data_IF_375318512143
#
_entry.id   IF_375318512143
#
_cell.length_a   1.000
_cell.length_b   1.000
_cell.length_c   1.000
_cell.angle_alpha   90.00
_cell.angle_beta   90.00
_cell.angle_gamma   90.00
#
_symmetry.space_group_name_H-M   'P 1'
#
loop_
_entity.id
_entity.type
_entity.pdbx_description
1 polymer ?
#
# COMPACT_ATOMS: atom_id res chain seq x y z
N UNK A 1 -37.80 -17.79 39.93
CA UNK A 1 -37.74 -16.97 39.20
C UNK A 1 -36.28 -16.78 38.89
N UNK A 2 -35.67 -16.99 37.45
CA UNK A 2 -34.36 -16.62 36.65
C UNK A 2 -33.48 -15.94 36.68
N UNK A 3 -33.73 -14.52 36.88
CA UNK A 3 -32.97 -13.50 36.25
C UNK A 3 -31.62 -13.75 35.97
N UNK A 4 -31.55 -14.13 34.93
CA UNK A 4 -30.26 -14.26 33.84
C UNK A 4 -29.43 -12.70 33.59
N UNK A 5 -28.89 -12.08 34.14
CA UNK A 5 -27.88 -11.09 34.37
C UNK A 5 -26.97 -11.45 33.47
N UNK A 6 -27.11 -10.91 31.92
CA UNK A 6 -25.95 -10.55 30.52
C UNK A 6 -24.60 -10.20 31.41
N UNK A 7 -23.35 -10.31 31.39
CA UNK A 7 -22.61 -9.79 31.74
C UNK A 7 -22.58 -8.71 30.57
N UNK A 8 -22.34 -7.10 31.70
CA UNK A 8 -21.76 -6.46 30.81
C UNK A 8 -20.20 -6.30 29.71
N UNK A 9 -20.95 -6.05 28.86
CA UNK A 9 -20.12 -6.57 27.27
C UNK A 9 -19.89 -4.81 27.02
N UNK A 10 -18.34 -4.42 27.37
CA UNK A 10 -18.00 -3.33 26.60
C UNK A 10 -18.35 -2.73 25.53
N UNK A 11 -19.50 -3.61 24.97
CA UNK A 11 -20.18 -2.42 23.69
C UNK A 11 -21.00 -1.42 24.41
N UNK A 12 -20.56 -0.03 24.26
CA UNK A 12 -21.70 0.71 24.41
C UNK A 12 -22.84 0.44 23.45
N UNK A 13 -23.68 0.26 23.67
CA UNK A 13 -25.41 -0.21 22.98
C UNK A 13 -25.23 0.97 21.99
N UNK A 14 -25.55 0.34 20.57
CA UNK A 14 -26.12 1.00 19.14
C UNK A 14 -26.96 1.96 19.50
N UNK A 15 -26.83 2.93 19.31
CA UNK A 15 -27.61 4.12 19.80
C UNK A 15 -28.75 4.08 18.79
N UNK A 16 -29.93 3.82 19.42
CA UNK A 16 -31.24 3.58 19.18
C UNK A 16 -31.35 4.99 18.29
N UNK A 17 -31.56 5.22 16.94
CA UNK A 17 -31.78 6.51 16.56
C UNK A 17 -30.55 7.06 14.84
N UNK A 18 -29.87 6.20 14.85
CA UNK A 18 -28.74 6.62 13.86
C UNK A 18 -29.10 5.30 12.79
N UNK A 19 -30.41 5.55 12.26
CA UNK A 19 -30.97 4.88 10.85
C UNK A 19 -30.45 5.38 9.69
N UNK A 20 -29.06 5.26 9.40
CA UNK A 20 -28.11 5.44 7.59
C UNK A 20 -29.13 4.59 6.46
N UNK A 21 -30.38 5.85 6.31
CA UNK A 21 -30.60 5.06 4.90
C UNK A 21 -29.67 4.82 3.95
N UNK A 22 -29.32 3.29 4.28
CA UNK A 22 -28.46 3.21 3.10
C UNK A 22 -29.05 2.62 1.74
N UNK A 23 -29.21 3.24 0.52
CA UNK A 23 -29.22 2.97 -0.63
C UNK A 23 -28.11 1.98 -0.90
N UNK A 24 -28.27 0.68 -0.74
CA UNK A 24 -27.00 -0.86 -0.78
C UNK A 24 -27.19 -1.35 0.25
N UNK A 25 -26.36 -2.64 0.49
CA UNK A 25 -25.56 -3.43 0.99
C UNK A 25 -24.66 -2.52 2.13
N UNK A 26 -24.98 -2.96 3.36
CA UNK A 26 -23.49 -2.31 3.97
C UNK A 26 -22.53 -2.57 4.26
N UNK A 27 -21.49 -1.74 4.49
CA UNK A 27 -20.23 -1.91 4.31
C UNK A 27 -19.47 -3.65 5.42
N UNK A 28 -19.29 -4.73 4.72
CA UNK A 28 -18.86 -5.69 5.05
C UNK A 28 -17.52 -5.30 5.78
N UNK A 29 -17.12 -5.35 7.32
CA UNK A 29 -16.18 -4.82 7.70
C UNK A 29 -16.17 -5.09 9.11
N UNK A 30 -14.87 -5.60 9.41
CA UNK A 30 -14.94 -6.23 11.43
C UNK A 30 -14.38 -4.33 11.92
N UNK A 31 -14.96 -3.44 11.37
CA UNK A 31 -15.12 -2.03 12.19
C UNK A 31 -13.76 -1.41 11.80
N UNK A 32 -13.81 -0.33 12.30
CA UNK A 32 -12.80 0.90 12.19
C UNK A 32 -11.13 0.11 12.77
N UNK A 33 -10.22 0.89 12.44
CA UNK A 33 -9.10 0.82 13.05
C UNK A 33 -9.04 1.04 14.72
N UNK A 34 -8.93 0.52 15.83
CA UNK A 34 -8.84 1.13 17.25
C UNK A 34 -8.02 2.48 17.39
N UNK A 35 -8.35 3.54 18.11
CA UNK A 35 -7.92 4.85 18.38
C UNK A 35 -6.91 4.61 19.45
N UNK A 36 -5.83 5.78 18.87
CA UNK A 36 -4.82 5.78 20.17
C UNK A 36 -5.19 5.44 21.92
N UNK A 37 -4.72 5.31 21.96
CA UNK A 37 -4.57 5.12 24.06
C UNK A 37 -5.15 6.60 24.44
N UNK A 38 -6.33 7.13 24.92
CA UNK A 38 -6.33 7.88 25.68
C UNK A 38 -5.54 8.92 26.63
N UNK A 39 -4.48 8.02 27.33
CA UNK A 39 -3.71 8.33 28.03
C UNK A 39 -2.19 7.75 28.10
N UNK A 40 -1.28 8.21 28.12
CA UNK A 40 0.19 7.49 28.15
C UNK A 40 0.67 6.86 28.77
N UNK A 41 0.27 6.89 30.37
CA UNK A 41 0.40 5.95 31.20
C UNK A 41 -0.67 5.89 32.10
N UNK A 42 -0.82 4.76 32.83
CA UNK A 42 -1.95 4.63 34.02
C UNK A 42 -3.13 3.67 32.36
N UNK A 43 -4.07 2.82 33.20
CA UNK A 43 -4.54 2.77 32.31
C UNK A 43 -6.13 3.24 31.85
N UNK A 44 -5.80 3.46 30.51
CA UNK A 44 -6.96 4.78 29.49
C UNK A 44 -7.63 3.34 28.58
N UNK A 45 -8.28 4.06 27.64
CA UNK A 45 -9.54 3.61 26.80
C UNK A 45 -8.69 3.90 24.94
N UNK A 46 -9.39 2.55 24.73
CA UNK A 46 -9.14 2.97 22.98
C UNK A 46 -11.02 2.72 22.46
N UNK A 47 -11.06 3.18 21.24
CA UNK A 47 -12.55 3.17 20.67
C UNK A 47 -12.26 2.58 19.33
N UNK A 48 -13.12 2.08 18.86
CA UNK A 48 -13.10 2.40 17.28
C UNK A 48 -15.12 2.01 17.29
N UNK A 49 -15.28 2.26 15.67
CA UNK A 49 -16.53 2.48 15.20
C UNK A 49 -16.94 1.56 14.60
N UNK A 50 -17.91 0.18 15.29
CA UNK A 50 -18.37 -0.89 14.39
C UNK A 50 -19.66 -0.40 13.75
N UNK A 51 -19.94 -1.52 12.55
CA UNK A 51 -21.09 -0.99 11.85
C UNK A 51 -22.01 -2.44 11.98
N UNK A 52 -23.25 -2.23 12.10
CA UNK A 52 -24.00 -3.32 12.19
C UNK A 52 -24.20 -3.90 11.18
N UNK A 53 -24.12 -4.94 10.70
CA UNK A 53 -24.69 -6.19 9.72
C UNK A 53 -25.74 -5.84 8.86
N UNK A 54 -26.62 -5.67 9.93
CA UNK A 54 -28.14 -5.98 9.04
C UNK A 54 -28.77 -4.60 9.39
N UNK A 55 -28.55 -3.48 10.27
CA UNK A 55 -29.49 -2.14 10.32
C UNK A 55 -27.94 -1.35 9.50
N UNK A 56 -26.94 -1.48 9.02
CA UNK A 56 -25.93 -0.42 9.21
C UNK A 56 -25.68 0.38 9.98
N UNK A 57 -26.27 0.40 11.59
CA UNK A 57 -26.21 1.70 12.44
C UNK A 57 -24.79 1.35 13.31
N UNK A 58 -24.02 2.36 13.56
CA UNK A 58 -22.80 2.51 14.35
C UNK A 58 -22.80 2.69 15.38
N UNK A 59 -21.80 1.93 15.74
CA UNK A 59 -21.47 1.92 17.62
C UNK A 59 -20.19 2.33 18.04
N UNK A 60 -19.93 2.44 18.85
CA UNK A 60 -18.29 2.70 19.28
C UNK A 60 -18.56 1.66 20.35
N UNK A 61 -17.02 0.44 19.95
CA UNK A 61 -16.66 0.03 20.90
C UNK A 61 -15.47 0.13 21.52
N UNK A 62 -15.15 -0.42 22.59
CA UNK A 62 -14.62 0.50 23.79
C UNK A 62 -13.79 -1.09 24.40
N UNK A 63 -12.56 -0.45 24.31
CA UNK A 63 -11.63 -0.88 24.88
C UNK A 63 -10.59 -0.74 25.76
N UNK A 64 -10.08 -1.49 26.99
CA UNK A 64 -9.06 -0.35 28.01
C UNK A 64 -7.66 -0.70 27.26
N UNK A 65 -6.94 0.00 27.69
CA UNK A 65 -5.33 -0.01 27.12
C UNK A 65 -4.55 0.21 28.68
N UNK A 66 -3.24 -0.42 28.33
CA UNK A 66 -2.29 0.20 29.39
C UNK A 66 -0.96 -0.09 28.57
N UNK A 67 -0.34 1.05 28.70
CA UNK A 67 0.79 1.69 27.67
C UNK A 67 1.80 1.19 28.64
N UNK A 68 1.79 2.30 29.64
CA UNK A 68 3.22 2.01 30.82
C UNK A 68 2.50 2.15 32.34
N UNK A 69 2.66 1.83 33.60
CA UNK A 69 2.59 2.31 34.18
C UNK A 69 3.38 3.87 34.72
N UNK A 70 2.39 4.67 35.47
CA UNK A 70 2.75 6.04 35.66
C UNK A 70 4.19 6.04 36.97
N UNK A 71 3.76 5.13 38.02
CA UNK A 71 4.90 4.91 38.88
C UNK A 71 6.08 4.06 39.01
N UNK A 72 6.55 3.43 37.76
CA UNK A 72 7.64 3.16 37.91
C UNK A 72 8.64 4.14 36.68
N UNK A 73 9.66 4.07 37.69
CA UNK A 73 11.12 4.93 36.66
C UNK A 73 11.41 4.01 35.51
N UNK A 74 10.61 3.67 34.76
CA UNK A 74 11.70 2.62 34.07
C UNK A 74 12.68 3.29 33.22
N UNK A 75 13.54 2.47 33.47
CA UNK A 75 15.59 2.97 33.17
C UNK A 75 15.24 3.67 31.89
N UNK A 76 15.78 5.15 32.20
CA UNK A 76 16.35 5.91 31.58
C UNK A 76 17.41 5.70 30.68
N UNK A 77 18.08 4.56 30.97
CA UNK A 77 18.96 4.02 29.85
C UNK A 77 18.52 3.91 28.22
N UNK A 78 17.97 4.56 27.42
CA UNK A 78 17.62 4.48 26.53
C UNK A 78 17.94 3.50 25.92
N UNK A 79 17.77 2.35 25.21
CA UNK A 79 18.18 1.58 23.90
C UNK A 79 18.25 1.97 22.23
N UNK A 80 18.24 1.69 21.61
CA UNK A 80 18.49 1.51 20.50
C UNK A 80 17.05 1.07 19.54
N UNK A 81 16.53 0.49 19.89
CA UNK A 81 14.86 -0.15 20.51
C UNK A 81 14.29 -0.04 21.09
N UNK A 82 12.98 0.40 21.18
CA UNK A 82 12.21 0.50 21.80
C UNK A 82 12.22 -0.60 22.88
N UNK A 83 12.82 -0.85 23.59
CA UNK A 83 13.16 -2.22 24.76
C UNK A 83 12.02 -2.77 24.62
N UNK A 84 11.96 -3.87 23.89
CA UNK A 84 10.69 -4.14 23.02
C UNK A 84 9.75 -4.88 23.94
N UNK A 85 8.89 -4.26 24.68
CA UNK A 85 8.25 -4.58 25.96
C UNK A 85 9.31 -5.57 27.17
N UNK A 86 8.76 -4.20 28.26
CA UNK A 86 9.66 -4.62 29.53
C UNK A 86 8.37 -5.76 30.11
N UNK A 87 8.57 -7.03 30.53
CA UNK A 87 8.00 -7.53 31.16
C UNK A 87 7.54 -7.16 32.71
N UNK A 88 6.96 -6.59 33.38
CA UNK A 88 7.09 -6.69 34.56
C UNK A 88 7.69 -7.54 35.35
N UNK A 89 8.94 -7.62 36.09
CA UNK A 89 9.29 -8.76 36.90
C UNK A 89 7.92 -9.18 37.92
N UNK A 90 7.37 -8.63 38.63
CA UNK A 90 5.72 -9.03 39.09
C UNK A 90 4.40 -8.89 38.72
N UNK A 91 3.51 -9.76 39.10
CA UNK A 91 2.09 -9.52 38.65
C UNK A 91 1.55 -8.62 39.36
N UNK A 92 0.81 -7.92 38.48
CA UNK A 92 0.09 -6.75 39.14
C UNK A 92 -1.37 -6.95 38.68
N UNK A 93 -2.42 -5.89 39.70
CA UNK A 93 -3.71 -5.95 39.48
C UNK A 93 -3.62 -4.99 38.73
N UNK A 94 -4.51 -4.77 37.47
CA UNK A 94 -4.70 -3.62 36.69
C UNK A 94 -6.08 -3.06 37.45
N UNK A 95 -6.30 -1.25 37.62
CA UNK A 95 -7.04 -0.69 38.05
C UNK A 95 -7.73 0.12 36.64
N UNK A 96 -8.82 0.49 37.11
CA UNK A 96 -9.58 1.44 36.21
C UNK A 96 -10.88 1.87 36.83
N UNK A 97 -10.79 2.85 37.04
CA UNK A 97 -11.68 3.66 38.15
C UNK A 97 -11.60 2.94 39.16
N UNK A 98 -12.69 2.60 40.01
CA UNK A 98 -13.26 2.06 41.07
C UNK A 98 -12.97 0.35 41.00
N UNK A 99 -12.48 0.26 40.29
CA UNK A 99 -12.38 -1.30 39.58
C UNK A 99 -11.37 -2.00 39.64
N UNK A 100 -10.78 -3.07 40.15
CA UNK A 100 -9.66 -3.97 40.29
C UNK A 100 -9.36 -5.29 39.98
N UNK A 101 -8.79 -5.37 38.39
CA UNK A 101 -8.89 -7.24 38.03
C UNK A 101 -8.68 -7.72 38.77
N UNK A 102 -9.82 -9.07 39.03
CA UNK A 102 -9.73 -10.08 39.88
C UNK A 102 -8.41 -10.84 39.93
N UNK A 103 -7.80 -11.16 38.82
CA UNK A 103 -6.68 -12.05 38.74
C UNK A 103 -5.52 -10.84 38.58
N UNK A 104 -4.31 -11.74 39.38
CA UNK A 104 -3.08 -10.60 38.60
C UNK A 104 -2.59 -11.15 37.42
N UNK A 105 -1.62 -10.37 36.71
CA UNK A 105 -1.27 -10.24 35.38
C UNK A 105 0.17 -10.21 35.18
N UNK A 106 0.84 -10.73 34.77
CA UNK A 106 2.50 -10.16 33.84
C UNK A 106 2.24 -9.20 33.14
N UNK A 107 1.81 -8.26 32.72
CA UNK A 107 1.81 -7.40 32.07
C UNK A 107 3.17 -7.38 31.20
N UNK A 108 3.00 -6.46 30.11
CA UNK A 108 3.48 -5.70 29.02
C UNK A 108 3.92 -4.64 28.57
N UNK A 109 4.55 -4.02 28.60
CA UNK A 109 4.46 -2.55 28.36
C UNK A 109 5.52 -1.87 27.35
N UNK A 110 4.76 -0.96 26.63
CA UNK A 110 5.51 -0.34 25.84
C UNK A 110 6.41 0.85 26.24
N UNK A 111 7.76 1.66 26.19
CA UNK A 111 8.07 2.46 26.90
C UNK A 111 8.97 3.31 25.99
N UNK A 112 9.90 4.29 26.82
CA UNK A 112 11.02 5.34 25.48
C UNK A 112 11.27 4.87 24.42
N UNK A 113 11.49 5.23 23.39
CA UNK A 113 12.55 5.43 22.09
C UNK A 113 14.04 6.32 22.67
N UNK A 114 15.19 6.22 22.09
CA UNK A 114 16.42 7.06 21.78
C UNK A 114 15.32 8.12 20.40
N UNK A 115 15.81 9.27 20.07
CA UNK A 115 16.16 10.24 19.72
C UNK A 115 14.73 10.77 18.79
N UNK A 116 13.83 11.33 19.82
CA UNK A 116 12.50 11.68 19.91
C UNK A 116 11.52 11.10 18.62
N UNK A 117 11.75 9.19 18.93
CA UNK A 117 11.01 9.01 18.14
C UNK A 117 9.44 8.70 19.70
N UNK A 118 8.54 7.99 18.72
CA UNK A 118 7.50 7.55 18.91
C UNK A 118 7.51 6.10 19.92
N UNK A 119 7.05 5.10 21.02
CA UNK A 119 6.86 3.83 20.97
C UNK A 119 5.64 4.20 20.92
N UNK A 120 5.04 2.68 20.33
CA UNK A 120 3.80 2.25 20.37
C UNK A 120 3.22 0.52 20.54
N UNK A 121 2.07 0.34 20.97
CA UNK A 121 1.93 -0.73 20.51
C UNK A 121 1.77 -1.24 19.22
N UNK A 122 2.54 -2.38 18.43
CA UNK A 122 2.38 -2.68 16.71
C UNK A 122 1.60 -4.24 16.93
N UNK A 123 1.94 -4.87 17.53
CA UNK A 123 0.82 -6.09 17.54
C UNK A 123 0.13 -6.27 19.02
N UNK A 124 -1.34 -6.45 19.08
CA UNK A 124 -1.79 -6.22 20.59
C UNK A 124 -2.94 -7.54 20.14
N UNK A 125 -3.83 -8.15 21.44
CA UNK A 125 -4.56 -9.43 21.14
C UNK A 125 -5.48 -8.19 22.04
N UNK A 126 -6.79 -8.98 21.97
CA UNK A 126 -8.20 -8.52 22.48
C UNK A 126 -8.36 -9.46 23.82
N UNK A 127 -8.31 -9.02 24.98
CA UNK A 127 -8.18 -10.30 25.82
C UNK A 127 -9.70 -9.50 27.23
N UNK A 128 -10.69 -10.96 27.32
CA UNK A 128 -11.71 -10.45 28.19
C UNK A 128 -10.48 -10.53 29.54
N UNK A 129 -10.93 -9.38 30.69
CA UNK A 129 -10.81 -9.38 31.44
C UNK A 129 -11.94 -9.12 32.90
N UNK A 130 -11.98 -9.89 33.55
CA UNK A 130 -12.87 -9.51 34.97
C UNK A 130 -12.48 -8.41 35.67
N UNK A 131 -12.76 -7.87 36.49
CA UNK A 131 -12.86 -6.74 37.44
C UNK A 131 -13.52 -6.49 38.50
N UNK A 132 -13.53 -6.60 39.66
CA UNK A 132 -14.32 -6.55 41.07
C UNK A 132 -14.36 -4.96 41.24
N UNK A 133 -15.37 -3.80 41.25
CA UNK A 133 -15.39 -2.82 41.29
C UNK A 133 -16.01 -2.74 43.02
N UNK A 134 -15.99 -1.24 43.55
CA UNK A 134 -16.05 -0.85 44.59
C UNK A 134 -18.41 -1.73 45.22
N UNK A 135 -18.82 -1.44 44.36
CA UNK A 135 -20.11 -2.07 44.89
C UNK A 135 -20.42 -3.68 45.07
N UNK A 136 -19.37 -4.25 44.98
CA UNK A 136 -19.37 -5.73 44.82
C UNK A 136 -19.18 -5.98 43.66
N UNK A 137 -19.52 -5.60 42.34
CA UNK A 137 -20.19 -5.61 41.16
C UNK A 137 -18.99 -6.58 40.75
N UNK A 138 -19.31 -7.29 39.74
CA UNK A 138 -17.94 -7.82 38.87
C UNK A 138 -18.58 -7.56 37.19
N UNK A 139 -17.71 -7.01 36.50
CA UNK A 139 -17.48 -6.53 34.93
C UNK A 139 -16.16 -7.07 34.05
N UNK A 140 -16.89 -7.15 32.99
CA UNK A 140 -15.85 -7.90 32.37
C UNK A 140 -15.36 -7.10 31.09
N UNK A 141 -14.20 -6.60 31.11
CA UNK A 141 -14.05 -5.91 30.36
C UNK A 141 -12.75 -6.11 29.21
N UNK A 142 -12.73 -5.45 27.90
CA UNK A 142 -12.35 -5.85 26.71
C UNK A 142 -10.71 -5.04 27.28
N UNK A 143 -9.64 -5.86 26.84
CA UNK A 143 -8.33 -5.27 27.25
C UNK A 143 -7.23 -5.69 26.25
N UNK A 144 -6.75 -4.37 25.67
CA UNK A 144 -5.38 -4.65 24.58
C UNK A 144 -4.31 -4.96 25.30
N UNK A 145 -4.37 -6.41 25.00
CA UNK A 145 -3.01 -6.93 25.36
C UNK A 145 -1.93 -6.93 24.14
N UNK A 146 -0.51 -6.32 25.00
CA UNK A 146 0.37 -6.14 23.96
C UNK A 146 1.12 -7.11 24.17
N UNK A 147 1.60 -7.27 22.70
CA UNK A 147 2.28 -8.47 22.51
C UNK A 147 3.79 -7.82 21.52
N UNK A 148 3.49 -6.66 20.74
CA UNK A 148 5.15 -6.06 20.74
C UNK A 148 4.88 -4.84 20.43
N UNK A 149 5.67 -4.48 20.49
CA UNK A 149 5.94 -2.76 20.22
C UNK A 149 6.97 -2.05 19.20
N UNK A 150 7.12 -0.34 18.21
CA UNK A 150 7.61 -0.27 17.50
C UNK A 150 8.14 1.03 17.69
N UNK A 151 8.89 1.58 17.86
CA UNK A 151 9.48 3.00 17.05
C UNK A 151 9.23 3.42 15.93
N UNK A 152 8.49 4.56 15.49
CA UNK A 152 8.46 5.43 14.53
C UNK A 152 8.99 6.79 14.56
N UNK A 153 8.99 7.59 13.36
CA UNK A 153 9.58 8.98 13.43
C UNK A 153 7.90 9.66 13.84
N UNK A 154 6.74 8.79 13.55
CA UNK A 154 5.36 9.13 13.25
C UNK A 154 4.85 8.45 14.13
N UNK A 155 4.22 9.14 15.31
CA UNK A 155 3.22 8.54 16.31
C UNK A 155 1.94 7.67 16.00
N UNK A 156 1.72 6.96 16.73
CA UNK A 156 0.56 6.31 16.77
C UNK A 156 -1.07 7.44 16.36
N UNK A 157 -1.76 6.75 15.31
CA UNK A 157 -2.67 7.73 14.93
C UNK A 157 -2.25 8.53 13.78
N UNK A 158 -1.03 8.37 13.08
CA UNK A 158 -0.63 9.49 11.68
C UNK A 158 -0.14 8.15 10.92
N UNK A 159 -0.29 7.15 11.12
CA UNK A 159 0.36 5.38 10.51
C UNK A 159 -0.64 5.39 9.28
N UNK A 160 -0.19 6.14 7.91
CA UNK A 160 -1.28 5.41 6.83
C UNK A 160 -1.46 3.96 6.87
N UNK A 161 -2.70 3.34 6.70
CA UNK A 161 -3.09 2.02 7.02
C UNK A 161 -2.54 1.47 5.82
N UNK A 162 -1.44 0.44 6.09
CA UNK A 162 -1.07 -0.51 5.01
C UNK A 162 -1.87 -0.66 3.72
N UNK A 163 -2.70 -0.82 3.57
CA UNK A 163 -3.37 -0.72 2.53
C UNK A 163 -3.37 0.54 1.44
N UNK A 164 -3.01 1.48 1.92
CA UNK A 164 -2.62 2.97 1.80
C UNK A 164 -1.06 2.88 0.66
N UNK A 165 0.09 1.87 1.48
CA UNK A 165 0.93 1.79 1.41
C UNK A 165 1.15 0.35 -0.43
N UNK A 166 0.07 -0.38 0.18
CA UNK A 166 0.20 -1.06 -0.95
C UNK A 166 -0.87 -1.07 -2.30
N UNK A 167 -1.69 -0.30 -1.84
CA UNK A 167 -2.44 0.23 -3.08
C UNK A 167 -1.38 1.59 -4.02
N UNK A 168 -1.04 2.26 -3.38
CA UNK A 168 0.78 3.20 -4.01
C UNK A 168 1.35 2.35 -4.53
N UNK A 169 1.87 1.39 -3.94
CA UNK A 169 3.15 0.73 -4.90
C UNK A 169 2.43 -0.24 -5.87
N UNK A 170 0.98 -0.47 -6.18
CA UNK A 170 0.30 -1.24 -7.18
C UNK A 170 -0.27 -0.33 -8.04
N UNK A 171 -0.30 0.78 -7.96
CA UNK A 171 -0.22 2.00 -8.45
C UNK A 171 0.69 2.35 -9.41
N UNK A 172 1.95 2.20 -8.87
CA UNK A 172 3.40 2.59 -9.28
C UNK A 172 3.80 1.65 -10.13
N UNK A 173 3.43 -0.02 -10.00
CA UNK A 173 3.91 -0.94 -10.75
C UNK A 173 3.22 -0.71 -12.35
N UNK A 174 1.84 -0.62 -11.80
CA UNK A 174 0.93 -0.51 -12.91
C UNK A 174 1.18 0.44 -13.74
N UNK A 175 1.71 1.61 -13.32
CA UNK A 175 2.32 2.84 -14.44
C UNK A 175 3.61 2.18 -14.87
N UNK A 176 4.42 1.50 -14.36
CA UNK A 176 5.81 1.26 -14.73
C UNK A 176 5.12 0.17 -15.75
N UNK A 177 4.30 -0.95 -16.03
CA UNK A 177 3.79 -1.43 -16.90
C UNK A 177 3.47 -1.23 -18.00
N UNK A 178 2.46 0.07 -17.70
CA UNK A 178 2.07 0.72 -19.12
C UNK A 178 2.97 1.95 -20.17
N UNK A 179 3.97 2.54 -18.98
CA UNK A 179 5.25 2.72 -19.64
C UNK A 179 6.16 1.87 -20.93
N UNK A 180 6.37 0.84 -20.03
CA UNK A 180 6.93 -0.23 -20.90
C UNK A 180 6.37 -1.01 -22.35
N UNK A 181 4.98 -0.93 -22.11
CA UNK A 181 3.79 -1.29 -23.42
C UNK A 181 3.95 -0.44 -24.11
N UNK A 182 3.93 1.02 -23.64
CA UNK A 182 3.99 2.42 -24.80
C UNK A 182 5.08 2.27 -25.53
N UNK A 183 6.14 2.34 -24.57
CA UNK A 183 7.63 1.54 -25.01
C UNK A 183 7.41 1.05 -26.25
N UNK A 184 7.48 -0.08 -25.45
CA UNK A 184 7.08 -1.26 -27.16
C UNK A 184 7.04 -0.92 -28.13
N UNK A 185 5.56 -0.30 -28.37
CA UNK A 185 4.40 -0.03 -29.69
C UNK A 185 5.55 0.87 -30.31
N UNK A 186 5.71 2.07 -29.78
CA UNK A 186 6.86 2.91 -30.37
C UNK A 186 7.62 2.31 -30.95
N UNK A 187 9.03 1.53 -30.64
CA UNK A 187 9.58 0.28 -31.16
C UNK A 187 9.08 -0.04 -32.31
N UNK A 188 8.03 -0.79 -32.15
CA UNK A 188 7.49 -1.69 -33.32
C UNK A 188 7.14 -0.56 -34.15
N UNK A 189 6.17 0.50 -34.09
CA UNK A 189 5.62 1.42 -34.72
C UNK A 189 7.27 2.17 -35.95
N UNK A 190 8.53 2.36 -35.22
CA UNK A 190 9.10 2.66 -35.65
C UNK A 190 10.37 1.37 -36.94
N UNK A 191 10.36 0.28 -36.36
CA UNK A 191 10.56 -1.01 -37.10
C UNK A 191 9.80 -1.07 -38.23
N UNK A 192 8.79 -0.91 -38.45
CA UNK A 192 7.63 -0.84 -39.61
C UNK A 192 8.21 0.06 -40.46
N UNK A 193 8.15 1.26 -40.12
CA UNK A 193 8.32 2.30 -40.71
C UNK A 193 9.68 2.42 -41.45
N UNK A 194 10.76 1.98 -40.70
CA UNK A 194 11.84 1.66 -41.35
C UNK A 194 12.12 0.28 -42.12
N UNK A 195 11.23 -0.48 -42.33
CA UNK A 195 10.98 -1.69 -43.06
C UNK A 195 9.87 -1.02 -44.74
N UNK A 196 9.26 0.18 -44.10
CA UNK A 196 8.87 0.82 -45.34
C UNK A 196 9.33 1.59 -46.43
N UNK A 197 10.68 2.21 -45.62
CA UNK A 197 11.62 3.19 -46.26
C UNK A 197 12.65 2.24 -47.21
N UNK A 198 12.91 0.89 -46.05
CA UNK A 198 13.79 0.34 -46.98
C UNK A 198 12.56 -0.73 -48.48
N UNK A 199 11.65 -0.95 -48.22
CA UNK A 199 10.76 -2.01 -49.20
C UNK A 199 10.59 -0.18 -50.83
N UNK A 200 10.28 0.69 -50.19
CA UNK A 200 10.27 1.45 -51.28
C UNK A 200 11.50 1.78 -51.86
N UNK A 201 12.52 2.19 -51.28
CA UNK A 201 14.05 1.65 -52.08
C UNK A 201 14.43 1.15 -52.86
N UNK A 202 14.10 -0.16 -52.29
CA UNK A 202 14.29 -1.58 -53.32
C UNK A 202 13.50 -1.46 -54.39
N UNK A 203 12.00 -1.35 -54.12
CA UNK A 203 11.12 -0.74 -55.64
C UNK A 203 11.26 0.20 -56.24
N UNK A 204 12.19 1.58 -56.06
CA UNK A 204 13.09 2.61 -56.47
C UNK A 204 13.99 1.91 -57.27
N UNK A 205 14.62 1.11 -57.29
CA UNK A 205 15.91 0.37 -57.65
C UNK A 205 15.61 -0.71 -58.61
N UNK A 206 14.51 -1.26 -58.17
CA UNK A 206 13.87 -2.42 -59.23
C UNK A 206 13.33 -1.73 -60.40
N UNK A 207 12.62 -0.15 -60.27
CA UNK A 207 12.53 0.67 -61.41
C UNK A 207 13.38 0.85 -62.37
N UNK A 208 14.63 1.64 -61.33
CA UNK A 208 15.90 1.65 -62.31
C UNK A 208 16.48 0.67 -63.41
N UNK A 209 16.44 -0.23 -62.75
CA UNK A 209 17.32 -1.61 -63.19
C UNK A 209 15.93 -1.66 -65.13
N UNK A 210 15.05 -1.61 -64.43
CA UNK A 210 13.95 -1.79 -65.60
C UNK A 210 14.10 -0.95 -66.77
N UNK A 211 14.11 0.17 -66.63
CA UNK A 211 14.45 1.36 -67.61
C UNK A 211 16.09 1.57 -68.23
N UNK A 212 16.92 0.75 -67.73
CA UNK A 212 18.60 0.10 -68.29
C UNK A 212 18.09 -1.04 -69.06
N UNK A 213 17.60 -1.89 -68.93
CA UNK A 213 17.08 -3.11 -70.05
C UNK A 213 16.01 -2.14 -71.24
N UNK A 214 15.68 -1.56 -71.33
CA UNK A 214 14.92 -0.92 -72.68
C UNK A 214 16.09 -0.36 -73.58
N UNK A 215 17.23 -0.28 -72.27
CA UNK A 215 18.51 0.81 -73.62
C UNK A 215 19.53 -0.27 -74.09
N UNK A 216 19.00 -1.30 -74.25
CA UNK A 216 20.33 -2.22 -75.21
C UNK A 216 19.61 -1.80 -76.80
N UNK A 217 20.57 -1.60 -77.74
CA UNK A 217 20.30 -1.44 -78.62
C UNK A 217 21.19 -2.53 -79.80
N UNK A 218 20.02 -2.94 -80.65
CA UNK A 218 20.31 -3.71 -81.91
C UNK A 218 21.55 -3.39 -82.15
N UNK A 219 22.73 -4.09 -82.10
CA UNK A 219 23.57 -4.46 -83.26
C UNK A 219 23.78 -5.32 -84.05
N UNK A 220 22.87 -4.85 -85.15
CA UNK A 220 23.25 -5.87 -86.83
C UNK A 220 23.39 -4.79 -87.91
N UNK A 221 24.41 -4.93 -88.55
CA UNK A 221 24.87 -5.34 -89.44
C UNK A 221 24.72 -3.58 -91.18
N UNK A 222 25.84 -3.96 -91.58
CA UNK A 222 25.83 -3.37 -92.86
C UNK A 222 26.33 -2.27 -93.64
N UNK A 223 27.62 -2.23 -93.52
CA UNK A 223 28.57 -0.97 -94.41
C UNK A 223 28.53 -1.90 -95.38
N UNK A 224 28.15 -1.65 -96.93
CA UNK A 224 28.35 -2.61 -98.09
C UNK A 224 28.45 -1.03 -98.83
N UNK A 225 29.94 -0.57 -99.65
CA UNK A 225 29.49 0.23 -100.93
C UNK A 225 29.54 1.85 -100.47
N UNK A 226 29.71 2.58 -101.66
CA UNK A 226 31.17 2.78 -102.57
C UNK A 226 30.68 4.16 -102.82
N UNK A 227 32.33 4.81 -102.78
CA UNK A 227 32.84 5.65 -103.94
C UNK A 227 32.24 7.77 -104.34
N UNK A 228 32.92 7.77 -104.64
CA UNK A 228 33.38 9.38 -105.28
C UNK A 228 33.27 10.76 -104.52
N UNK A 229 34.10 11.40 -104.58
CA UNK A 229 35.78 11.83 -105.17
C UNK A 229 35.67 13.25 -105.40
N UNK A 230 37.15 13.62 -105.18
CA UNK A 230 37.17 14.87 -105.85
C UNK A 230 38.87 15.24 -105.58
N UNK A 231 39.72 14.83 -106.12
CA UNK A 231 40.98 15.37 -106.51
C UNK A 231 41.00 17.15 -106.48
N UNK A 232 42.01 17.15 -105.70
CA UNK A 232 43.32 17.89 -105.89
C UNK A 232 44.21 19.13 -105.56
N UNK A 233 45.24 18.12 -105.66
CA UNK A 233 47.01 19.46 -105.61
C UNK A 233 47.11 20.19 -104.64
N UNK A 234 48.76 20.09 -104.05
CA UNK A 234 49.55 20.88 -103.57
C UNK A 234 50.32 20.15 -102.58
N UNK A 235 51.71 19.68 -102.58
CA UNK A 235 52.43 20.18 -103.64
C UNK A 235 53.68 21.19 -102.95
N UNK A 236 54.70 20.68 -101.77
CA UNK A 236 55.94 21.38 -101.55
C UNK A 236 55.56 21.98 -100.19
N UNK A 237 56.85 21.67 -99.25
CA UNK A 237 58.07 21.72 -99.19
C UNK A 237 58.82 20.27 -98.82
#
# INVERSE_FOLDING_TARGET
>A
MTTTSAPPTTTLAFPRGQRGVANGPCPQGRGSDWTPCSITCGTGVSVRTIVDPVTCATAQELRLCLLRPCEEKLSRQGREKCTSTVKLKRKRRIIYHDCISVKMYRLRFCDTCRKRKCCFPKRTRQRKIEFQCSRGKREVFNFMWIKKCRCAKKCYGKVESRGKRRRARERSKKRRERERIRKRRERERSKKRRERERNEKRERERGKKRRGEDREPKRRDKKRGDKRGRRRKNMKQ
#
